data_IF_053368872498
#
_entry.id   IF_053368872498
#
_cell.length_a   1.000
_cell.length_b   1.000
_cell.length_c   1.000
_cell.angle_alpha   90.00
_cell.angle_beta   90.00
_cell.angle_gamma   90.00
#
_symmetry.space_group_name_H-M   'P 1'
#
loop_
_entity.id
_entity.type
_entity.pdbx_description
1 polymer ?
#
# COMPACT_ATOMS: atom_id res chain seq x y z
N UNK A 1 23.29 6.45 -10.63
CA UNK A 1 23.79 6.33 -9.26
C UNK A 1 22.83 6.85 -8.27
N UNK A 2 22.83 5.55 -7.34
CA UNK A 2 22.04 6.06 -6.23
C UNK A 2 21.90 7.18 -5.32
N UNK A 3 20.86 7.31 -5.19
CA UNK A 3 20.98 8.72 -4.56
C UNK A 3 21.39 8.58 -3.06
N UNK A 4 22.33 9.74 -2.39
CA UNK A 4 22.53 9.07 -1.33
C UNK A 4 21.57 10.55 -0.35
N UNK A 5 20.57 10.19 0.24
CA UNK A 5 19.54 11.06 0.82
C UNK A 5 19.57 10.34 2.26
N UNK A 6 20.38 11.53 3.42
CA UNK A 6 20.01 11.14 4.97
C UNK A 6 18.56 11.27 5.34
N UNK A 7 17.82 10.22 5.74
CA UNK A 7 16.55 10.19 6.66
C UNK A 7 16.20 11.64 7.71
N UNK A 8 17.72 11.87 8.38
CA UNK A 8 17.61 13.07 9.56
C UNK A 8 17.14 14.32 8.84
N UNK A 9 17.52 14.54 7.75
CA UNK A 9 17.37 16.00 6.93
C UNK A 9 15.62 15.86 6.73
N UNK A 10 14.65 14.76 6.77
CA UNK A 10 13.76 14.12 6.53
C UNK A 10 12.44 14.34 8.02
N UNK A 11 13.12 15.48 8.84
CA UNK A 11 12.60 15.36 10.18
C UNK A 11 11.83 16.48 10.09
N UNK A 12 10.62 16.57 11.22
CA UNK A 12 10.05 17.48 11.67
C UNK A 12 9.27 17.09 13.04
N UNK A 13 8.85 18.12 14.08
CA UNK A 13 8.63 17.97 15.16
C UNK A 13 6.38 17.81 14.74
N UNK A 14 5.78 16.35 14.89
CA UNK A 14 4.75 16.30 14.93
C UNK A 14 4.17 16.22 16.44
N UNK A 15 3.34 16.94 16.85
CA UNK A 15 2.46 17.13 17.98
C UNK A 15 1.63 15.83 18.17
N UNK A 16 1.80 15.05 19.29
CA UNK A 16 0.96 13.94 19.45
C UNK A 16 -0.79 13.69 19.23
N UNK A 17 -1.26 15.57 19.64
CA UNK A 17 -2.89 15.92 19.23
C UNK A 17 -2.97 16.15 17.96
N UNK A 18 -1.56 16.55 16.78
CA UNK A 18 -2.13 16.43 15.27
C UNK A 18 -2.36 14.88 14.95
N UNK A 19 -2.14 13.80 15.36
CA UNK A 19 -2.52 13.05 15.23
C UNK A 19 -4.01 12.26 14.77
N UNK A 20 -4.68 11.81 13.76
CA UNK A 20 -5.99 12.01 13.89
C UNK A 20 -6.01 10.32 14.67
N UNK A 21 -7.34 10.58 15.39
CA UNK A 21 -7.09 9.08 16.10
C UNK A 21 -8.38 7.86 15.44
N UNK A 22 -9.13 8.78 14.47
CA UNK A 22 -10.26 8.08 13.96
C UNK A 22 -10.66 9.14 12.68
N UNK A 23 -11.43 8.89 11.97
CA UNK A 23 -11.55 9.60 10.60
C UNK A 23 -13.15 10.32 11.28
N UNK A 24 -13.09 11.76 10.37
CA UNK A 24 -14.31 12.25 10.48
C UNK A 24 -15.42 11.72 10.00
N UNK A 25 -17.16 11.79 10.97
CA UNK A 25 -18.20 11.27 10.53
C UNK A 25 -18.05 10.91 8.81
N UNK A 26 -18.09 12.57 8.18
CA UNK A 26 -18.26 12.67 7.11
C UNK A 26 -16.17 12.84 6.14
N UNK A 27 -16.08 11.84 5.79
CA UNK A 27 -14.89 11.75 5.21
C UNK A 27 -14.37 12.77 4.57
N UNK A 28 -15.04 13.55 3.73
CA UNK A 28 -15.06 14.08 2.41
C UNK A 28 -15.46 15.75 2.96
N UNK A 29 -15.48 15.67 3.92
CA UNK A 29 -15.55 16.83 5.08
C UNK A 29 -13.85 17.11 5.81
N UNK A 30 -13.07 16.46 5.44
CA UNK A 30 -11.58 17.01 5.56
C UNK A 30 -11.13 17.58 4.77
N UNK A 31 -10.25 18.84 5.80
CA UNK A 31 -9.34 19.64 5.27
C UNK A 31 -8.58 18.87 3.93
N UNK A 32 -8.53 20.16 2.80
CA UNK A 32 -7.48 19.82 1.91
C UNK A 32 -6.22 20.88 1.70
N UNK A 33 -5.36 20.61 1.67
CA UNK A 33 -4.18 21.87 1.82
C UNK A 33 -4.14 21.20 -0.19
N UNK A 34 -4.10 22.85 -0.64
CA UNK A 34 -3.81 22.33 -2.17
C UNK A 34 -2.63 23.23 -2.37
N UNK A 35 -1.46 22.89 -3.17
CA UNK A 35 -0.52 23.32 -3.30
C UNK A 35 0.20 23.54 -4.93
N UNK A 36 -0.32 24.14 -5.86
CA UNK A 36 -0.13 24.90 -7.81
C UNK A 36 1.11 25.34 -7.22
N UNK A 37 2.11 24.92 -8.13
CA UNK A 37 3.48 25.92 -8.49
C UNK A 37 3.19 27.75 -8.68
N UNK A 38 1.85 27.61 -9.45
CA UNK A 38 1.77 29.40 -10.11
C UNK A 38 0.80 29.76 -9.05
N UNK A 39 -0.11 29.02 -8.79
CA UNK A 39 -1.16 29.56 -7.69
C UNK A 39 -0.64 29.60 -6.17
N UNK A 40 -0.17 28.91 -6.17
CA UNK A 40 0.75 28.65 -4.57
C UNK A 40 -0.28 28.15 -3.63
N UNK A 41 -0.11 27.94 -2.30
CA UNK A 41 -0.53 27.49 -1.18
C UNK A 41 -2.43 27.77 -0.84
N UNK A 42 -3.50 27.13 -1.00
CA UNK A 42 -4.89 27.26 -0.97
C UNK A 42 -4.86 26.20 0.68
N UNK A 43 -6.50 26.63 0.96
CA UNK A 43 -7.27 25.86 1.78
C UNK A 43 -8.37 25.36 1.58
N UNK A 44 -8.82 24.37 1.31
CA UNK A 44 -10.15 23.90 0.98
C UNK A 44 -10.70 22.70 1.57
N UNK A 45 -11.83 22.43 1.57
CA UNK A 45 -12.46 21.14 1.78
C UNK A 45 -12.30 19.88 1.10
N UNK A 46 -12.04 18.79 1.07
CA UNK A 46 -12.36 17.89 0.56
C UNK A 46 -13.09 17.46 -0.43
N UNK A 47 -14.57 17.92 -0.22
CA UNK A 47 -15.67 18.12 -1.16
C UNK A 47 -15.55 18.90 -2.28
N UNK A 48 -14.56 19.86 -2.17
CA UNK A 48 -14.12 20.83 -2.82
C UNK A 48 -13.43 20.38 -4.40
N UNK A 49 -12.73 19.18 -4.57
CA UNK A 49 -11.67 18.52 -4.97
C UNK A 49 -12.52 18.43 -6.67
N UNK A 50 -13.55 18.11 -6.92
CA UNK A 50 -14.74 18.33 -8.52
C UNK A 50 -14.36 19.45 -8.47
N UNK A 51 -14.02 20.55 -8.44
CA UNK A 51 -14.16 22.15 -8.62
C UNK A 51 -12.46 22.48 -8.87
N UNK A 52 -11.45 21.64 -8.47
CA UNK A 52 -10.02 22.02 -8.54
C UNK A 52 -9.44 21.27 -9.29
N UNK A 53 -10.15 20.41 -9.84
CA UNK A 53 -9.38 19.41 -11.13
C UNK A 53 -9.99 20.08 -12.33
N UNK A 54 -9.02 20.07 -13.34
CA UNK A 54 -9.25 20.12 -14.79
C UNK A 54 -10.77 18.79 -15.18
N UNK A 55 -11.69 19.18 -15.56
CA UNK A 55 -12.93 18.70 -16.05
C UNK A 55 -12.27 17.30 -17.11
N UNK A 56 -10.90 17.15 -17.86
CA UNK A 56 -10.18 15.98 -18.27
C UNK A 56 -9.36 15.18 -17.39
N UNK A 57 -9.34 15.54 -16.15
CA UNK A 57 -8.30 14.98 -15.56
C UNK A 57 -9.31 13.34 -15.26
N UNK A 58 -8.08 12.70 -15.09
CA UNK A 58 -8.11 11.07 -14.69
C UNK A 58 -7.24 11.11 -13.21
N UNK A 59 -8.69 10.09 -12.55
CA UNK A 59 -7.85 10.00 -11.07
C UNK A 59 -7.70 8.42 -11.01
N UNK A 60 -6.32 7.89 -10.51
CA UNK A 60 -5.67 6.46 -10.30
C UNK A 60 -6.13 6.52 -9.16
N UNK A 61 -6.55 5.54 -8.36
CA UNK A 61 -6.32 4.49 -7.04
C UNK A 61 -6.47 3.61 -6.75
N UNK A 62 -5.63 2.84 -5.31
CA UNK A 62 -5.61 1.81 -5.24
C UNK A 62 -7.01 1.07 -4.63
N UNK A 63 -7.60 -0.23 -5.22
CA UNK A 63 -8.57 -0.58 -4.76
C UNK A 63 -8.63 -1.68 -4.13
N UNK A 64 -7.24 -1.71 -3.44
CA UNK A 64 -6.69 -2.84 -2.37
C UNK A 64 -7.48 -2.58 -1.29
N UNK A 65 -7.99 -4.28 -0.61
CA UNK A 65 -8.94 -4.28 0.25
C UNK A 65 -8.51 -4.48 1.58
N UNK A 66 -8.29 -4.19 2.81
CA UNK A 66 -7.57 -4.44 4.12
C UNK A 66 -8.16 -5.73 4.61
N UNK A 67 -7.31 -6.73 4.74
CA UNK A 67 -8.02 -8.33 5.22
C UNK A 67 -7.58 -8.15 6.88
N UNK A 68 -8.37 -8.76 7.91
CA UNK A 68 -8.83 -8.72 9.46
C UNK A 68 -7.25 -9.80 9.43
N UNK A 69 -5.99 -9.31 9.09
CA UNK A 69 -4.94 -10.47 9.55
C UNK A 69 -4.11 -10.61 10.82
N UNK A 70 -4.75 -9.67 12.07
CA UNK A 70 -3.78 -9.44 13.13
C UNK A 70 -4.93 -10.31 14.00
N UNK A 71 -4.15 -11.64 14.43
CA UNK A 71 -4.22 -12.61 15.21
C UNK A 71 -4.30 -12.51 16.96
N UNK A 72 -5.41 -12.64 17.96
CA UNK A 72 -4.78 -12.45 19.11
C UNK A 72 -5.03 -14.15 19.68
N UNK A 73 -4.47 -15.07 19.68
CA UNK A 73 -3.94 -16.39 20.14
C UNK A 73 -3.64 -16.78 21.53
N UNK A 74 -4.37 -17.44 21.89
CA UNK A 74 -3.94 -18.32 23.28
C UNK A 74 -2.37 -19.39 22.91
N UNK A 75 -1.91 -19.87 24.14
CA UNK A 75 -1.25 -20.63 24.23
C UNK A 75 -2.14 -22.06 24.22
N UNK A 76 -1.44 -23.17 23.23
CA UNK A 76 -2.15 -24.54 23.31
C UNK A 76 -1.94 -25.23 24.77
N UNK A 77 -2.69 -25.66 25.62
CA UNK A 77 -2.87 -25.99 26.69
C UNK A 77 -1.33 -27.63 26.42
N UNK A 78 -0.34 -28.00 27.26
CA UNK A 78 0.63 -29.07 27.03
C UNK A 78 -0.14 -30.10 27.39
N UNK A 79 -0.03 -30.81 25.94
CA UNK A 79 -0.46 -32.39 25.81
C UNK A 79 -0.11 -33.39 26.58
N UNK A 80 1.17 -32.83 27.92
CA UNK A 80 1.36 -34.07 28.97
C UNK A 80 1.16 -33.35 30.39
N UNK A 81 -0.25 -33.24 30.37
CA UNK A 81 -0.28 -33.85 31.90
C UNK A 81 -1.99 -33.26 32.56
N UNK A 82 -2.76 -34.62 33.04
CA UNK A 82 -4.09 -34.64 33.19
C UNK A 82 -3.99 -33.93 34.54
N UNK A 83 -3.91 -33.32 34.76
CA UNK A 83 -3.74 -32.40 36.03
C UNK A 83 -4.48 -30.83 35.98
N UNK A 84 -5.69 -30.35 36.48
CA UNK A 84 -6.62 -29.03 36.09
C UNK A 84 -5.25 -28.33 37.21
N UNK A 85 -4.54 -27.61 36.24
CA UNK A 85 -4.06 -26.16 36.51
C UNK A 85 -4.85 -25.39 36.26
N UNK A 86 -5.35 -24.55 37.70
CA UNK A 86 -5.98 -23.09 37.55
C UNK A 86 -5.99 -22.42 36.34
N UNK A 87 -6.69 -21.93 36.09
CA UNK A 87 -7.01 -20.83 34.31
C UNK A 87 -5.63 -19.71 34.49
N UNK A 88 -4.47 -20.19 34.37
CA UNK A 88 -3.69 -19.25 34.00
C UNK A 88 -3.95 -18.01 33.13
N UNK A 89 -4.35 -17.09 33.30
CA UNK A 89 -4.83 -16.17 32.48
C UNK A 89 -4.69 -16.13 31.25
N UNK A 90 -4.40 -16.49 29.93
CA UNK A 90 -3.95 -17.01 29.19
C UNK A 90 -3.56 -15.74 27.98
N UNK A 91 -1.88 -15.85 28.13
CA UNK A 91 -1.17 -15.34 27.85
C UNK A 91 -1.41 -15.50 26.07
N UNK A 92 -2.62 -13.98 26.15
CA UNK A 92 -2.57 -13.44 24.38
C UNK A 92 -1.29 -13.59 23.51
N UNK A 93 -0.78 -14.32 22.56
CA UNK A 93 0.14 -14.10 21.69
C UNK A 93 -0.19 -13.28 20.21
N UNK A 94 0.04 -12.24 20.18
CA UNK A 94 -0.46 -11.59 18.72
C UNK A 94 0.25 -11.72 17.73
N UNK A 95 -0.39 -12.49 16.69
CA UNK A 95 0.29 -12.89 15.33
C UNK A 95 0.03 -11.73 14.27
N UNK A 96 0.34 -11.10 13.20
CA UNK A 96 -0.02 -10.51 12.27
C UNK A 96 0.76 -11.16 11.09
N UNK A 97 -0.24 -11.30 10.17
CA UNK A 97 -0.09 -11.94 9.02
C UNK A 97 0.74 -10.76 8.00
N UNK A 98 1.57 -11.36 7.51
CA UNK A 98 2.42 -9.92 6.47
C UNK A 98 2.31 -10.65 5.40
N UNK A 99 2.74 -12.00 4.77
CA UNK A 99 2.94 -12.39 3.17
C UNK A 99 2.55 -13.78 3.55
N UNK A 100 1.67 -14.35 2.36
CA UNK A 100 1.67 -15.76 2.40
C UNK A 100 3.12 -16.55 2.22
N UNK A 101 2.86 -17.78 1.85
CA UNK A 101 3.78 -18.53 1.47
C UNK A 101 3.50 -20.24 0.90
N UNK A 102 2.43 -20.66 1.42
CA UNK A 102 1.95 -21.50 1.28
C UNK A 102 0.37 -21.82 1.49
N UNK A 103 -0.40 -22.32 0.43
CA UNK A 103 0.38 -22.79 -0.89
C UNK A 103 0.78 -22.38 -1.60
N UNK A 104 0.36 -20.81 -2.16
CA UNK A 104 1.24 -19.58 -2.86
C UNK A 104 1.64 -18.23 -2.18
N UNK A 105 2.53 -18.05 -3.11
CA UNK A 105 2.70 -16.30 -2.38
C UNK A 105 1.63 -15.20 -3.14
N UNK A 106 0.33 -15.65 -3.34
CA UNK A 106 -0.81 -15.30 -3.67
C UNK A 106 -1.91 -14.71 -2.29
N UNK A 107 -1.99 -13.85 -2.44
CA UNK A 107 -3.34 -13.35 -1.28
C UNK A 107 -4.37 -13.95 -1.31
N UNK A 108 -4.98 -13.70 -2.56
CA UNK A 108 -6.03 -13.90 -3.17
C UNK A 108 -6.29 -15.69 -3.08
N UNK A 109 -5.49 -16.45 -3.21
CA UNK A 109 -5.33 -18.09 -3.14
C UNK A 109 -5.17 -18.32 -1.90
N UNK A 110 -4.11 -17.84 -1.32
CA UNK A 110 -3.97 -18.30 -0.41
C UNK A 110 -5.91 -18.03 1.00
N UNK A 111 -5.84 -16.50 0.83
CA UNK A 111 -7.62 -16.19 1.74
C UNK A 111 -8.61 -17.15 1.19
N UNK A 112 -8.38 -18.18 -0.36
CA UNK A 112 -9.40 -18.82 -0.60
C UNK A 112 -9.44 -20.47 -0.50
N UNK A 113 -8.15 -20.33 0.18
CA UNK A 113 -7.98 -21.99 0.79
C UNK A 113 -8.57 -22.09 1.38
N UNK A 114 -9.47 -23.91 1.25
CA UNK A 114 -10.44 -23.93 2.34
C UNK A 114 -9.81 -25.48 2.96
N UNK A 115 -8.67 -25.98 2.67
CA UNK A 115 -8.05 -27.15 3.25
C UNK A 115 -6.78 -26.51 3.98
N UNK A 116 -6.34 -26.60 5.03
CA UNK A 116 -5.08 -26.62 5.69
C UNK A 116 -3.74 -27.50 5.11
N UNK A 117 -2.80 -27.15 5.40
CA UNK A 117 -1.79 -25.89 6.36
C UNK A 117 -2.52 -24.74 5.01
N UNK A 118 -2.24 -23.43 5.76
CA UNK A 118 -1.51 -22.31 5.14
C UNK A 118 -0.36 -21.69 5.93
N UNK A 119 0.47 -21.25 5.29
CA UNK A 119 1.89 -20.57 5.83
C UNK A 119 1.83 -19.12 5.39
N UNK A 120 2.26 -18.65 6.50
CA UNK A 120 2.31 -17.21 5.91
C UNK A 120 3.59 -16.37 6.75
N UNK A 121 4.01 -15.73 6.47
CA UNK A 121 5.10 -15.16 7.02
C UNK A 121 4.37 -13.88 8.12
N UNK A 122 4.50 -13.86 9.63
CA UNK A 122 4.22 -12.90 10.26
C UNK A 122 5.01 -12.20 11.50
N UNK A 123 4.58 -11.61 12.02
CA UNK A 123 4.62 -10.29 12.99
C UNK A 123 4.31 -11.12 14.37
N UNK A 124 4.91 -11.23 14.89
CA UNK A 124 4.70 -12.74 16.44
C UNK A 124 5.22 -11.33 17.73
N UNK A 125 4.05 -11.54 18.23
CA UNK A 125 4.20 -10.20 19.70
C UNK A 125 4.36 -10.90 20.33
N UNK A 126 4.53 -11.12 21.40
CA UNK A 126 4.70 -11.43 22.99
C UNK A 126 5.85 -12.02 23.70
N UNK A 127 5.86 -12.29 24.45
CA UNK A 127 7.42 -12.79 25.33
C UNK A 127 7.53 -14.51 25.22
N UNK A 128 8.29 -15.10 25.64
CA UNK A 128 8.22 -16.59 25.91
C UNK A 128 7.71 -17.19 24.55
N UNK A 129 7.65 -16.74 23.34
CA UNK A 129 7.57 -17.70 21.84
C UNK A 129 8.78 -18.49 21.19
N UNK A 130 8.33 -19.39 21.01
CA UNK A 130 9.60 -19.85 19.98
C UNK A 130 9.25 -20.68 18.95
N UNK A 131 9.95 -21.37 18.56
CA UNK A 131 9.49 -22.24 16.92
C UNK A 131 9.52 -23.63 17.64
N UNK A 132 8.28 -24.15 17.26
CA UNK A 132 7.00 -25.45 18.13
C UNK A 132 6.19 -25.19 18.54
N UNK A 133 6.27 -23.86 19.31
CA UNK A 133 5.14 -23.38 19.79
C UNK A 133 3.58 -23.81 19.37
N UNK A 134 2.42 -24.03 20.15
CA UNK A 134 1.36 -24.06 19.80
C UNK A 134 0.44 -22.67 19.97
N UNK A 135 -0.60 -22.30 19.01
CA UNK A 135 -0.85 -21.41 19.29
C UNK A 135 -3.17 -22.27 19.11
N UNK A 136 -3.65 -21.36 20.07
CA UNK A 136 -5.13 -21.84 19.25
C UNK A 136 -5.82 -20.48 19.24
N UNK A 137 -6.82 -20.24 18.38
CA UNK A 137 -8.18 -19.38 18.32
C UNK A 137 -9.36 -20.09 18.69
N UNK A 138 -10.40 -19.51 18.00
CA UNK A 138 -11.58 -19.96 17.94
C UNK A 138 -11.82 -21.47 16.97
N UNK A 139 -11.71 -21.22 15.95
CA UNK A 139 -11.81 -22.31 14.74
C UNK A 139 -10.52 -22.70 13.87
N UNK A 140 -9.28 -21.58 14.16
CA UNK A 140 -8.09 -22.15 13.86
C UNK A 140 -6.88 -22.59 14.93
N UNK A 141 -6.20 -23.14 14.64
CA UNK A 141 -4.77 -23.40 15.25
C UNK A 141 -3.73 -23.24 14.55
N UNK A 142 -2.82 -22.56 15.01
CA UNK A 142 -1.48 -21.94 14.31
C UNK A 142 0.12 -22.56 14.88
N UNK A 143 0.99 -22.68 14.38
CA UNK A 143 1.74 -22.99 14.91
C UNK A 143 3.20 -22.61 14.71
N UNK A 144 3.75 -22.01 15.33
CA UNK A 144 4.92 -20.77 15.17
C UNK A 144 6.23 -21.92 14.48
N UNK A 145 6.62 -21.84 13.05
CA UNK A 145 7.64 -22.93 12.32
C UNK A 145 9.21 -22.03 12.79
N UNK A 146 9.36 -21.39 12.90
CA UNK A 146 10.34 -19.92 12.67
C UNK A 146 10.38 -18.47 13.56
N UNK A 147 11.10 -18.52 14.45
CA UNK A 147 11.16 -16.90 14.62
C UNK A 147 13.06 -16.52 14.41
N UNK A 148 12.95 -14.86 14.20
CA UNK A 148 14.04 -13.91 14.03
C UNK A 148 13.28 -12.76 14.85
N UNK A 149 13.93 -12.55 16.33
CA UNK A 149 13.11 -11.61 16.85
C UNK A 149 11.71 -11.82 16.78
N UNK A 150 10.47 -10.68 16.10
CA UNK A 150 9.30 -10.31 16.19
C UNK A 150 8.94 -11.04 14.63
N UNK A 151 10.03 -11.31 13.47
CA UNK A 151 9.43 -11.80 12.25
C UNK A 151 9.52 -13.38 12.41
N UNK A 152 8.70 -13.94 11.64
CA UNK A 152 8.98 -15.83 11.42
C UNK A 152 7.73 -16.16 11.11
N UNK A 153 7.61 -17.95 10.23
CA UNK A 153 6.63 -18.14 10.04
C UNK A 153 5.98 -19.23 10.40
N UNK A 154 4.78 -18.76 10.28
CA UNK A 154 3.88 -19.17 11.02
C UNK A 154 2.95 -20.32 10.23
N UNK A 155 2.64 -21.20 10.95
CA UNK A 155 1.51 -22.34 10.41
C UNK A 155 0.32 -22.75 10.75
N UNK A 156 -0.56 -21.97 9.54
CA UNK A 156 -2.29 -22.25 10.25
C UNK A 156 -2.94 -23.85 9.77
N UNK A 157 -3.60 -24.21 10.77
CA UNK A 157 -4.26 -25.31 10.69
C UNK A 157 -5.78 -25.54 11.16
N UNK A 158 -6.51 -25.88 10.50
CA UNK A 158 -8.02 -25.65 10.93
C UNK A 158 -8.70 -27.05 10.66
N UNK A 159 -9.93 -27.18 11.45
CA UNK A 159 -10.79 -28.45 10.87
C UNK A 159 -11.54 -27.77 9.85
N UNK A 160 -12.03 -28.62 8.55
CA UNK A 160 -12.98 -28.40 7.54
C UNK A 160 -13.76 -28.83 8.59
N UNK A 161 -14.87 -27.47 8.94
CA UNK A 161 -16.41 -27.51 9.29
C UNK A 161 -17.16 -27.89 8.64
N UNK A 162 -18.69 -28.09 9.13
CA UNK A 162 -19.96 -28.61 8.15
C UNK A 162 -19.99 -26.98 7.19
N UNK A 163 -19.07 -25.77 8.10
CA UNK A 163 -19.07 -24.91 7.33
C UNK A 163 -17.96 -24.37 5.78
N UNK A 164 -16.86 -25.71 5.69
CA UNK A 164 -16.35 -25.48 4.93
C UNK A 164 -15.26 -24.09 4.41
N UNK A 165 -14.83 -23.34 5.72
CA UNK A 165 -14.59 -21.97 5.41
C UNK A 165 -13.35 -22.02 5.21
N UNK A 166 -12.57 -21.02 4.26
CA UNK A 166 -11.22 -20.30 3.62
C UNK A 166 -10.65 -20.26 4.55
N UNK A 167 -9.63 -19.76 4.76
CA UNK A 167 -8.65 -19.01 5.49
C UNK A 167 -8.79 -17.45 5.60
N UNK A 168 -9.50 -16.81 4.61
CA UNK A 168 -9.73 -15.55 4.80
C UNK A 168 -11.08 -15.68 5.66
N UNK A 169 -11.96 -16.30 5.17
CA UNK A 169 -13.31 -16.20 5.88
C UNK A 169 -13.06 -16.66 7.89
N UNK A 170 -11.82 -17.20 8.05
CA UNK A 170 -11.37 -17.53 8.95
C UNK A 170 -10.30 -16.16 9.52
N UNK A 171 -9.69 -15.50 8.85
CA UNK A 171 -9.30 -14.29 9.60
C UNK A 171 -10.00 -12.95 9.82
N UNK A 172 -11.60 -13.31 8.64
CA UNK A 172 -12.22 -12.43 8.88
C UNK A 172 -13.36 -12.30 9.95
N UNK A 173 -13.17 -13.19 10.61
CA UNK A 173 -14.17 -13.97 11.97
C UNK A 173 -13.52 -13.49 13.60
N UNK A 174 -12.06 -13.90 13.35
CA UNK A 174 -11.11 -14.05 14.39
C UNK A 174 -10.53 -12.93 14.16
N UNK A 175 -9.46 -12.22 13.38
CA UNK A 175 -9.30 -11.20 12.72
C UNK A 175 -9.76 -9.80 13.06
N UNK A 176 -8.39 -9.28 13.64
CA UNK A 176 -8.27 -7.47 13.92
C UNK A 176 -7.93 -6.75 12.99
N UNK A 177 -8.65 -5.90 13.01
CA UNK A 177 -7.71 -4.85 11.59
C UNK A 177 -6.59 -4.42 11.80
N UNK A 178 -5.63 -4.82 11.35
CA UNK A 178 -3.95 -3.87 11.56
C UNK A 178 -4.15 -2.77 11.42
N UNK A 179 -4.27 -1.88 12.62
CA UNK A 179 -4.06 -0.23 12.61
C UNK A 179 -2.33 -0.15 12.56
N UNK A 180 -2.05 0.88 11.95
CA UNK A 180 -1.15 1.71 12.12
C UNK A 180 -0.25 1.61 13.70
N UNK A 181 1.16 1.48 14.36
CA UNK A 181 1.65 1.38 15.73
C UNK A 181 1.58 2.84 16.28
N UNK A 182 1.12 3.92 15.26
CA UNK A 182 1.39 4.93 15.66
C UNK A 182 -0.10 5.88 15.99
N UNK A 183 -1.45 4.72 16.19
CA UNK A 183 -3.10 5.38 15.89
C UNK A 183 -2.77 4.94 18.16
N UNK A 184 -1.77 3.95 17.86
CA UNK A 184 -1.49 3.69 19.86
C UNK A 184 -3.06 3.45 20.25
N UNK A 185 -4.22 2.67 20.14
CA UNK A 185 -5.21 2.18 20.50
C UNK A 185 -5.45 0.94 19.82
N UNK A 186 -6.49 0.13 20.44
CA UNK A 186 -6.88 -1.18 19.94
C UNK A 186 -7.61 -0.56 18.69
N UNK A 187 -8.05 -1.87 18.16
CA UNK A 187 -9.40 -1.79 16.97
C UNK A 187 -10.68 -2.15 17.37
N UNK A 188 -11.21 -1.09 16.86
CA UNK A 188 -12.64 -1.92 17.12
C UNK A 188 -13.66 -1.93 16.01
N UNK A 189 -14.86 -2.44 16.44
CA UNK A 189 -16.10 -3.06 14.73
C UNK A 189 -15.98 -2.17 13.71
N UNK A 190 -16.15 -0.74 13.85
CA UNK A 190 -16.17 0.13 13.23
C UNK A 190 -14.50 0.52 12.20
N UNK A 191 -13.49 -0.02 12.75
CA UNK A 191 -12.61 -0.07 11.75
C UNK A 191 -12.47 -0.75 10.85
N UNK A 192 -13.24 -1.92 10.79
CA UNK A 192 -13.42 -2.58 9.46
C UNK A 192 -13.95 -2.01 8.28
N UNK A 193 -14.91 -0.98 8.85
CA UNK A 193 -14.79 -0.32 7.59
C UNK A 193 -14.45 1.65 7.74
N UNK A 194 -13.75 2.06 8.88
CA UNK A 194 -13.42 3.14 9.14
C UNK A 194 -12.06 3.25 7.84
N UNK A 195 -11.13 1.84 7.92
CA UNK A 195 -9.76 1.57 7.71
C UNK A 195 -9.83 0.97 6.46
N UNK A 196 -10.90 1.23 5.56
CA UNK A 196 -10.91 1.19 4.08
C UNK A 196 -11.33 2.35 3.52
N UNK A 197 -10.94 2.11 2.05
CA UNK A 197 -11.41 3.37 1.26
C UNK A 197 -12.83 2.46 0.30
N UNK A 198 -13.76 3.75 0.01
CA UNK A 198 -15.43 3.71 -0.54
C UNK A 198 -15.24 2.57 -1.62
N UNK A 199 -14.06 2.24 -2.66
CA UNK A 199 -13.52 1.95 -3.46
C UNK A 199 -13.00 0.63 -3.72
N UNK A 200 -12.60 0.17 -2.23
CA UNK A 200 -12.05 -1.52 -2.40
C UNK A 200 -12.59 -2.33 -2.46
N UNK A 201 -11.97 -3.40 -3.50
CA UNK A 201 -12.38 -4.57 -3.92
C UNK A 201 -11.45 -5.83 -3.85
N UNK A 202 -10.38 -5.08 -4.03
CA UNK A 202 -9.24 -6.96 -3.88
C UNK A 202 -8.39 -6.99 -2.60
N UNK A 203 -9.23 -8.15 -2.23
CA UNK A 203 -8.99 -8.48 -0.74
C UNK A 203 -7.45 -9.31 -0.72
N UNK A 204 -6.26 -8.60 0.10
CA UNK A 204 -5.26 -8.58 0.64
C UNK A 204 -3.70 -7.59 1.02
N UNK A 205 -4.20 -6.83 1.46
CA UNK A 205 -3.74 -5.82 2.12
C UNK A 205 -3.71 -5.80 3.65
N UNK A 206 -2.60 -5.59 4.54
CA UNK A 206 -2.52 -5.49 5.23
C UNK A 206 -2.51 -3.59 6.10
N UNK A 207 -2.43 -3.01 4.95
CA UNK A 207 -2.22 -1.64 5.64
C UNK A 207 -3.22 -0.70 4.16
N UNK A 208 -4.11 0.18 4.75
CA UNK A 208 -5.25 0.67 4.03
C UNK A 208 -4.23 1.79 2.69
N UNK A 209 -4.72 2.30 1.98
CA UNK A 209 -4.37 3.34 0.37
C UNK A 209 -4.85 4.61 1.10
N UNK A 210 -4.39 5.37 2.64
CA UNK A 210 -5.17 5.82 3.32
C UNK A 210 -5.81 7.46 2.40
N UNK A 211 -5.14 8.33 2.05
CA UNK A 211 -5.49 8.78 0.57
C UNK A 211 -6.47 8.75 0.10
N UNK A 212 -7.15 7.59 -0.14
CA UNK A 212 -8.18 6.86 -0.81
C UNK A 212 -9.52 7.15 0.40
N UNK A 213 -8.97 7.24 1.64
CA UNK A 213 -9.84 7.10 2.53
C UNK A 213 -11.20 8.77 3.07
N UNK A 214 -10.53 9.39 2.32
CA UNK A 214 -11.64 10.90 2.20
C UNK A 214 -12.46 11.00 1.23
N UNK A 215 -12.78 10.19 0.47
CA UNK A 215 -13.59 10.17 -0.96
C UNK A 215 -14.89 9.15 -0.15
N UNK A 216 -15.73 10.08 -0.48
CA UNK A 216 -17.51 9.38 -0.09
C UNK A 216 -17.92 8.88 -1.17
N UNK A 217 -18.93 7.60 -1.38
CA UNK A 217 -18.91 7.15 -2.63
C UNK A 217 -20.24 8.17 -2.84
N UNK A 218 -20.82 9.02 -2.81
CA UNK A 218 -21.49 10.19 -3.84
C UNK A 218 -20.60 10.96 -4.01
N UNK A 219 -19.34 11.26 -3.38
CA UNK A 219 -18.31 12.00 -4.34
C UNK A 219 -18.10 11.73 -5.46
N UNK A 220 -17.48 10.09 -5.25
CA UNK A 220 -16.65 9.12 -6.84
C UNK A 220 -18.25 8.91 -7.63
N UNK A 221 -19.29 8.62 -7.27
CA UNK A 221 -20.40 8.30 -8.23
C UNK A 221 -20.81 9.80 -8.74
N UNK A 222 -20.91 11.06 -8.34
CA UNK A 222 -21.41 12.04 -8.90
C UNK A 222 -20.33 12.46 -10.26
N UNK A 223 -19.14 12.65 -9.76
CA UNK A 223 -17.95 13.49 -10.80
C UNK A 223 -16.88 12.58 -10.62
N UNK A 224 -16.69 11.40 -10.73
CA UNK A 224 -15.76 10.53 -10.75
C UNK A 224 -15.57 9.28 -11.24
N UNK A 225 -16.74 9.10 -11.31
CA UNK A 225 -16.76 7.52 -11.54
C UNK A 225 -16.43 6.54 -12.71
N UNK A 226 -16.76 7.73 -14.08
CA UNK A 226 -16.17 7.29 -15.44
C UNK A 226 -15.10 7.80 -15.60
N UNK A 227 -14.10 8.45 -14.76
CA UNK A 227 -12.95 8.95 -14.93
C UNK A 227 -11.62 8.88 -13.62
N UNK A 228 -12.57 7.88 -13.22
CA UNK A 228 -11.52 7.18 -12.24
C UNK A 228 -11.28 5.51 -12.21
N UNK A 229 -9.53 5.66 -12.86
CA UNK A 229 -9.39 3.88 -12.75
C UNK A 229 -9.03 3.73 -11.51
N UNK A 230 -9.16 1.92 -11.20
CA UNK A 230 -8.87 1.52 -9.75
C UNK A 230 -7.48 0.50 -9.85
N UNK A 231 -6.42 0.91 -9.71
CA UNK A 231 -5.50 -0.34 -9.82
C UNK A 231 -5.61 -1.25 -8.53
N UNK A 232 -4.57 -2.43 -8.75
CA UNK A 232 -4.38 -2.80 -7.58
C UNK A 232 -3.16 -3.15 -6.76
N UNK A 233 -2.69 -2.56 -5.39
CA UNK A 233 -1.46 -3.09 -4.50
C UNK A 233 -1.63 -3.51 -4.02
N UNK A 234 -1.27 -4.52 -3.16
CA UNK A 234 -1.24 -5.29 -1.75
C UNK A 234 -0.27 -4.34 -1.14
N UNK A 235 -0.65 -3.93 -0.37
CA UNK A 235 0.57 -3.47 0.71
C UNK A 235 0.83 -4.01 2.28
N UNK A 236 1.90 -4.74 1.82
CA UNK A 236 2.58 -5.54 3.17
C UNK A 236 2.85 -4.48 4.34
N UNK A 237 3.40 -5.53 5.51
CA UNK A 237 3.30 -4.92 6.93
C UNK A 237 4.19 -3.94 6.79
N UNK A 238 5.67 -3.89 6.19
CA UNK A 238 6.85 -2.99 5.93
C UNK A 238 6.29 -1.65 5.55
N UNK A 239 5.21 -1.69 5.47
CA UNK A 239 4.73 0.06 5.15
C UNK A 239 4.54 0.39 7.05
N UNK A 240 4.42 -0.38 7.61
CA UNK A 240 4.74 0.25 9.48
C UNK A 240 6.08 0.97 9.95
N UNK A 241 6.92 -0.09 8.63
CA UNK A 241 8.21 0.30 9.86
C UNK A 241 8.43 0.90 9.24
N UNK A 242 9.39 2.03 10.42
CA UNK A 242 10.18 3.10 9.98
C UNK A 242 11.42 2.83 9.65
N UNK A 243 11.91 3.95 9.21
CA UNK A 243 13.29 3.56 8.15
C UNK A 243 14.14 3.53 9.48
N UNK A 244 14.95 2.60 9.62
CA UNK A 244 16.23 2.38 10.55
C UNK A 244 17.48 2.92 10.49
N UNK A 245 17.33 2.94 8.76
CA UNK A 245 19.10 3.64 8.52
C UNK A 245 18.87 4.93 8.30
N UNK A 246 20.48 4.79 8.53
CA UNK A 246 20.61 6.39 8.18
C UNK A 246 20.44 7.38 6.89
N UNK A 247 20.98 6.39 6.05
CA UNK A 247 20.94 6.65 4.65
C UNK A 247 19.94 6.15 4.14
N UNK A 248 19.25 6.14 2.97
CA UNK A 248 18.51 5.69 2.31
C UNK A 248 18.90 4.63 1.48
N UNK A 249 19.90 4.99 0.76
CA UNK A 249 20.87 3.59 0.19
C UNK A 249 20.96 1.95 0.87
N UNK A 250 21.02 2.33 2.31
CA UNK A 250 21.14 0.66 3.33
C UNK A 250 19.97 0.56 3.55
N UNK A 251 18.52 1.06 3.52
CA UNK A 251 16.91 0.67 3.12
C UNK A 251 16.71 0.19 2.42
N UNK A 252 16.34 -1.20 3.06
CA UNK A 252 15.77 -2.32 1.70
C UNK A 252 14.34 -1.78 1.53
N UNK A 253 13.74 -1.82 0.61
CA UNK A 253 11.90 -1.82 0.54
C UNK A 253 11.65 -3.19 0.64
N UNK A 254 10.59 -3.32 1.18
CA UNK A 254 9.81 -4.50 1.25
C UNK A 254 8.92 -4.14 -0.06
N UNK A 255 8.92 -5.47 -0.48
CA UNK A 255 8.13 -5.82 -1.84
C UNK A 255 6.67 -6.14 -1.82
N UNK A 256 5.88 -5.09 -2.70
CA UNK A 256 4.65 -5.40 -2.89
C UNK A 256 3.87 -5.49 -3.96
N UNK A 257 3.02 -6.32 -4.18
CA UNK A 257 2.13 -7.22 -5.12
C UNK A 257 1.39 -5.87 -5.80
N UNK A 258 1.53 -5.89 -7.38
CA UNK A 258 0.84 -5.03 -7.97
C UNK A 258 0.09 -6.51 -8.66
N UNK A 259 -1.43 -5.68 -9.01
CA UNK A 259 -2.43 -6.40 -10.20
C UNK A 259 -2.95 -5.52 -10.37
N UNK A 260 -2.36 -5.89 -12.68
CA UNK A 260 -2.96 -4.69 -13.53
C UNK A 260 -3.47 -5.94 -14.47
N UNK A 261 -4.88 -5.15 -14.56
CA UNK A 261 -6.11 -5.67 -15.73
C UNK A 261 -6.12 -4.90 -16.95
N UNK A 262 -5.85 -5.70 -17.84
CA UNK A 262 -6.03 -5.28 -19.38
C UNK A 262 -6.92 -3.70 -19.72
N UNK A 263 -8.05 -4.17 -19.29
CA UNK A 263 -9.22 -2.78 -19.29
C UNK A 263 -8.66 -1.73 -18.52
N UNK A 264 -7.69 -1.44 -17.31
CA UNK A 264 -7.55 -0.27 -16.61
C UNK A 264 -5.97 0.26 -17.58
N UNK A 265 -5.34 -0.44 -17.93
CA UNK A 265 -4.13 -0.06 -19.07
C UNK A 265 -4.66 0.30 -20.10
N UNK A 266 -5.76 -0.35 -20.95
CA UNK A 266 -6.28 0.93 -22.03
C UNK A 266 -6.71 1.43 -21.57
N UNK A 267 -7.38 2.38 -20.29
CA UNK A 267 -7.95 3.16 -19.98
C UNK A 267 -6.80 4.47 -19.39
N UNK A 268 -5.84 3.98 -18.62
CA UNK A 268 -4.99 4.77 -18.96
C UNK A 268 -3.81 5.55 -19.86
N UNK A 269 -3.74 4.21 -21.00
CA UNK A 269 -3.03 4.43 -22.23
C UNK A 269 -4.02 5.42 -23.26
N UNK A 270 -5.42 5.47 -22.84
CA UNK A 270 -6.39 6.55 -23.78
C UNK A 270 -5.75 8.29 -22.81
N UNK A 271 -5.60 8.03 -21.79
CA UNK A 271 -5.45 9.30 -20.47
C UNK A 271 -4.22 10.04 -20.91
N UNK A 272 -3.20 9.08 -21.01
CA UNK A 272 -1.82 9.78 -21.53
C UNK A 272 -1.99 10.23 -23.16
N UNK A 273 -2.60 9.65 -24.19
CA UNK A 273 -2.77 9.80 -25.24
C UNK A 273 -3.32 11.02 -25.85
N UNK A 274 -4.35 11.12 -24.95
CA UNK A 274 -5.54 12.58 -25.01
C UNK A 274 -4.70 13.29 -24.19
N UNK A 275 -3.77 13.63 -23.55
CA UNK A 275 -3.04 14.34 -22.59
C UNK A 275 -3.72 14.47 -21.51
N UNK A 276 -4.44 14.21 -20.73
CA UNK A 276 -5.06 14.24 -19.40
C UNK A 276 -4.53 14.00 -18.20
N UNK A 277 -4.70 15.45 -17.84
CA UNK A 277 -3.80 15.05 -16.33
C UNK A 277 -4.27 14.32 -15.10
N UNK A 278 -3.18 13.34 -15.17
CA UNK A 278 -3.45 11.84 -14.38
C UNK A 278 -2.99 12.52 -12.94
N UNK A 279 -4.01 12.26 -12.00
CA UNK A 279 -4.21 12.38 -10.78
C UNK A 279 -3.83 11.28 -9.81
N UNK A 280 -3.01 11.07 -8.90
CA UNK A 280 -2.68 9.98 -8.31
C UNK A 280 -3.42 9.92 -6.70
N UNK A 281 -4.34 8.84 -6.41
CA UNK A 281 -4.51 9.14 -5.11
C UNK A 281 -3.98 8.00 -4.54
N UNK A 282 -2.99 8.84 -3.84
CA UNK A 282 -1.99 8.49 -2.79
C UNK A 282 -0.74 7.60 -3.30
N UNK A 283 0.48 7.37 -2.36
CA UNK A 283 1.55 7.56 -2.63
C UNK A 283 1.65 5.65 -3.22
N UNK A 284 1.04 5.19 -2.82
CA UNK A 284 0.79 3.98 -3.26
C UNK A 284 0.44 3.61 -4.79
N UNK A 285 -0.46 4.25 -5.16
CA UNK A 285 -0.88 4.68 -6.88
C UNK A 285 0.21 5.14 -7.67
N UNK A 286 1.09 5.97 -6.82
CA UNK A 286 2.29 6.78 -7.49
C UNK A 286 3.05 5.65 -8.39
N UNK A 287 3.81 4.54 -6.94
CA UNK A 287 4.60 3.19 -7.14
C UNK A 287 3.77 2.86 -8.52
N UNK A 288 2.74 2.16 -8.65
CA UNK A 288 2.38 1.28 -9.46
C UNK A 288 2.22 2.37 -10.34
N UNK A 289 2.13 3.42 -11.14
CA UNK A 289 1.99 4.14 -12.05
C UNK A 289 3.65 4.02 -12.45
N UNK A 290 4.39 4.82 -12.02
CA UNK A 290 5.94 4.52 -12.04
C UNK A 290 5.93 3.09 -12.34
N UNK A 291 6.13 2.23 -11.40
CA UNK A 291 6.06 0.74 -11.95
C UNK A 291 5.38 -0.05 -13.60
N UNK A 292 4.78 0.58 -13.86
CA UNK A 292 4.31 0.14 -15.28
C UNK A 292 5.01 0.85 -16.21
N UNK A 293 5.30 2.15 -15.91
CA UNK A 293 6.33 3.18 -17.17
C UNK A 293 7.20 1.75 -16.73
N UNK A 294 8.24 1.90 -16.08
CA UNK A 294 9.20 1.59 -15.85
C UNK A 294 9.76 -0.12 -16.56
N UNK A 295 8.41 -0.96 -16.23
CA UNK A 295 8.16 -2.60 -16.62
C UNK A 295 8.27 -2.03 -18.11
N UNK A 296 7.81 -1.57 -19.00
CA UNK A 296 7.08 -0.78 -20.24
C UNK A 296 8.58 -0.48 -21.05
N UNK A 297 9.35 0.65 -20.46
CA UNK A 297 10.37 0.77 -20.82
C UNK A 297 11.05 0.12 -20.90
N UNK A 298 11.31 -1.07 -20.12
CA UNK A 298 12.38 -1.93 -20.11
C UNK A 298 12.13 -3.23 -21.53
N UNK A 299 11.22 -3.30 -21.81
CA UNK A 299 10.35 -3.93 -22.88
C UNK A 299 10.58 -3.31 -24.37
N UNK A 300 10.40 -2.16 -24.33
CA UNK A 300 11.06 -1.52 -25.78
C UNK A 300 12.50 -1.38 -25.84
N UNK A 301 13.27 -2.33 -25.08
CA UNK A 301 14.87 -2.09 -25.56
C UNK A 301 15.58 -3.11 -26.36
N UNK A 302 16.16 -3.08 -27.48
CA UNK A 302 16.72 -3.70 -27.69
C UNK A 302 17.50 -4.82 -26.82
N UNK A 303 17.46 -6.33 -27.21
CA UNK A 303 18.23 -7.37 -26.40
C UNK A 303 17.64 -7.61 -25.22
N UNK A 304 16.41 -7.08 -24.66
CA UNK A 304 15.62 -7.32 -23.62
C UNK A 304 15.20 -8.70 -23.47
N UNK A 305 16.49 -9.57 -22.99
CA UNK A 305 15.81 -10.89 -22.53
C UNK A 305 14.69 -10.70 -21.68
N UNK A 306 13.35 -10.82 -21.94
CA UNK A 306 12.07 -10.45 -21.15
C UNK A 306 12.79 -10.47 -19.58
N UNK A 307 12.74 -8.87 -19.31
CA UNK A 307 13.40 -8.03 -18.27
C UNK A 307 13.01 -8.65 -17.03
N UNK A 308 14.15 -9.48 -16.34
CA UNK A 308 13.65 -9.63 -14.78
C UNK A 308 12.71 -11.24 -14.86
N UNK A 309 13.77 -11.96 -15.11
CA UNK A 309 14.00 -13.42 -14.36
C UNK A 309 13.99 -13.22 -12.65
N UNK A 310 13.32 -13.01 -12.14
CA UNK A 310 13.30 -12.99 -10.86
C UNK A 310 12.76 -14.51 -10.51
N UNK A 311 13.38 -14.55 -9.41
CA UNK A 311 13.09 -16.43 -8.79
C UNK A 311 11.49 -16.20 -7.97
N UNK A 312 10.88 -15.87 -8.61
CA UNK A 312 8.76 -16.17 -8.63
C UNK A 312 8.88 -16.99 -9.48
N UNK A 313 8.70 -18.51 -8.72
CA UNK A 313 8.57 -20.24 -9.27
C UNK A 313 6.90 -20.13 -8.61
N UNK A 314 5.75 -19.47 -9.20
CA UNK A 314 4.76 -19.87 -8.88
C UNK A 314 3.62 -18.98 -9.90
N UNK A 315 4.09 -18.41 -10.98
CA UNK A 315 3.54 -17.69 -11.88
C UNK A 315 3.87 -18.19 -13.13
N UNK A 316 2.79 -17.92 -14.28
CA UNK A 316 2.96 -18.02 -15.84
C UNK A 316 4.43 -17.31 -16.01
N UNK A 317 5.51 -17.76 -16.25
CA UNK A 317 6.61 -16.98 -16.58
C UNK A 317 6.55 -15.79 -17.41
N UNK A 318 5.43 -16.04 -18.56
CA UNK A 318 5.46 -14.95 -19.66
C UNK A 318 4.32 -13.58 -18.92
N UNK A 319 3.66 -13.76 -17.88
CA UNK A 319 2.57 -13.08 -17.49
C UNK A 319 2.98 -12.64 -15.58
N UNK A 320 4.18 -12.23 -15.27
CA UNK A 320 4.43 -12.04 -14.12
C UNK A 320 5.90 -10.22 -14.94
N UNK A 321 5.78 -9.68 -13.52
CA UNK A 321 6.99 -8.83 -13.78
C UNK A 321 7.35 -8.40 -12.70
N UNK A 322 8.96 -7.24 -12.19
CA UNK A 322 8.93 -7.07 -11.59
C UNK A 322 9.89 -5.37 -11.70
N UNK A 323 9.47 -4.66 -10.82
CA UNK A 323 10.34 -3.27 -10.68
C UNK A 323 11.07 -3.34 -9.86
N UNK A 324 12.53 -3.54 -9.71
CA UNK A 324 13.53 -3.54 -8.30
C UNK A 324 13.80 -2.37 -8.12
N UNK A 325 13.97 -2.04 -6.57
CA UNK A 325 14.41 -0.97 -6.11
C UNK A 325 14.96 0.57 -6.79
N UNK A 326 16.05 -0.04 -7.26
CA UNK A 326 17.04 1.51 -7.90
C UNK A 326 16.92 1.14 -9.24
N UNK A 327 15.96 0.26 -9.90
CA UNK A 327 15.70 0.43 -11.64
C UNK A 327 15.31 1.49 -12.14
N UNK A 328 14.80 3.07 -11.31
CA UNK A 328 14.46 3.88 -12.27
C UNK A 328 15.75 5.00 -11.98
N UNK A 329 16.88 4.82 -11.46
CA UNK A 329 18.09 5.09 -10.84
C UNK A 329 19.50 4.79 -12.11
N UNK A 330 19.39 3.55 -12.60
CA UNK A 330 20.49 2.84 -13.05
C UNK A 330 19.75 3.00 -14.96
N UNK A 331 18.37 3.13 -15.22
CA UNK A 331 17.84 3.02 -16.35
C UNK A 331 17.40 4.14 -16.70
N UNK A 332 17.67 4.90 -18.30
CA UNK A 332 17.24 5.86 -18.80
C UNK A 332 15.79 5.89 -19.02
N UNK A 333 15.49 7.35 -18.16
CA UNK A 333 14.03 7.37 -19.02
C UNK A 333 13.47 7.96 -19.72
N UNK A 334 13.80 7.49 -21.47
CA UNK A 334 14.28 8.11 -22.70
C UNK A 334 12.54 7.75 -23.25
N UNK A 335 12.37 6.27 -23.16
CA UNK A 335 10.83 5.78 -23.54
C UNK A 335 9.87 6.82 -23.37
N UNK A 336 9.24 7.28 -24.51
CA UNK A 336 7.44 7.83 -24.06
C UNK A 336 6.89 7.27 -23.51
N UNK A 337 5.64 7.80 -22.64
CA UNK A 337 4.96 6.77 -21.71
C UNK A 337 4.24 6.16 -22.47
N UNK A 338 3.13 6.36 -23.59
CA UNK A 338 2.67 5.95 -24.40
C UNK A 338 3.40 4.48 -25.17
N UNK A 339 4.32 4.98 -25.23
CA UNK A 339 4.85 3.75 -25.70
C UNK A 339 5.07 2.76 -25.16
N UNK A 340 5.55 3.11 -23.96
CA UNK A 340 6.11 2.24 -22.45
C UNK A 340 5.08 1.16 -22.19
N UNK A 341 3.70 1.90 -21.70
CA UNK A 341 2.35 1.35 -21.51
C UNK A 341 1.87 0.38 -22.25
N UNK A 342 1.88 1.05 -23.92
CA UNK A 342 1.64 -0.03 -24.85
C UNK A 342 2.63 -1.42 -25.15
N UNK A 343 3.44 -1.44 -24.66
CA UNK A 343 4.52 -2.91 -24.57
C UNK A 343 4.48 -3.20 -23.60
N UNK A 344 3.56 -2.86 -22.49
CA UNK A 344 2.63 -3.56 -21.56
C UNK A 344 1.53 -4.34 -21.75
N UNK A 345 0.62 -4.14 -22.86
CA UNK A 345 -0.27 -4.08 -23.48
C UNK A 345 -0.33 -5.26 -24.28
N UNK A 346 0.78 -4.95 -25.21
CA UNK A 346 1.32 -5.92 -26.55
C UNK A 346 1.71 -7.30 -25.19
N UNK A 347 1.89 -6.98 -24.21
CA UNK A 347 2.35 -8.62 -23.71
C UNK A 347 1.47 -9.32 -23.59
N UNK A 348 -0.37 -8.32 -22.49
CA UNK A 348 -1.39 -9.25 -22.23
C UNK A 348 -1.71 -9.74 -23.47
N UNK A 349 -1.52 -9.09 -24.78
CA UNK A 349 -2.47 -9.57 -25.93
C UNK A 349 -2.02 -10.26 -26.51
N UNK A 350 -0.62 -10.17 -26.64
CA UNK A 350 0.16 -11.45 -27.02
C UNK A 350 -0.09 -12.77 -26.47
N UNK A 351 0.04 -12.59 -25.03
CA UNK A 351 -0.53 -14.34 -24.67
C UNK A 351 -2.19 -14.04 -23.72
N UNK A 352 -2.77 -13.48 -24.94
CA UNK A 352 -4.68 -13.28 -24.43
C UNK A 352 -4.86 -13.48 -23.32
N UNK A 353 -4.03 -12.48 -22.16
CA UNK A 353 -4.23 -12.72 -21.12
C UNK A 353 -5.58 -11.21 -20.38
N UNK A 354 -5.95 -11.41 -19.46
CA UNK A 354 -6.98 -10.55 -19.03
C UNK A 354 -6.16 -9.39 -18.52
N UNK A 355 -5.25 -10.12 -17.06
CA UNK A 355 -4.21 -9.16 -16.03
C UNK A 355 -3.25 -9.71 -16.49
N UNK A 356 -2.33 -9.41 -15.68
CA UNK A 356 -0.68 -9.90 -15.36
C UNK A 356 -0.37 -9.16 -14.15
N UNK A 357 0.73 -9.85 -13.53
CA UNK A 357 0.87 -9.58 -11.95
C UNK A 357 2.17 -9.27 -11.94
N UNK A 358 2.39 -8.05 -11.03
CA UNK A 358 3.82 -7.57 -10.66
C UNK A 358 4.55 -7.84 -9.29
N UNK A 359 5.53 -7.37 -9.24
CA UNK A 359 6.27 -7.08 -7.58
C UNK A 359 6.89 -6.01 -7.74
N UNK A 360 6.59 -5.18 -7.14
CA UNK A 360 7.49 -3.50 -7.28
C UNK A 360 8.10 -3.56 -5.94
N UNK A 361 8.97 -3.14 -5.38
CA UNK A 361 10.47 -2.67 -4.57
C UNK A 361 10.59 -1.02 -4.66
N UNK A 362 10.00 -0.37 -5.73
CA UNK A 362 10.40 0.77 -6.32
C UNK A 362 9.96 2.14 -5.24
N UNK A 363 11.62 2.20 -5.01
CA UNK A 363 11.73 3.49 -3.85
C UNK A 363 11.81 4.84 -4.71
N UNK A 364 11.12 5.73 -4.36
CA UNK A 364 10.68 7.10 -5.38
C UNK A 364 11.66 7.73 -4.04
N UNK A 365 12.71 8.46 -4.18
CA UNK A 365 13.32 9.51 -2.94
C UNK A 365 13.76 10.93 -4.09
N UNK A 366 14.22 12.32 -3.27
CA UNK A 366 14.49 12.94 -3.86
C UNK A 366 15.39 12.84 -4.87
N UNK A 367 15.08 13.22 -6.09
CA UNK A 367 16.32 13.27 -7.01
C UNK A 367 15.76 12.22 -8.23
N UNK A 368 14.15 11.66 -7.96
CA UNK A 368 13.44 10.55 -9.10
C UNK A 368 12.96 11.89 -10.02
N UNK A 369 12.22 11.32 -11.37
CA UNK A 369 11.83 11.85 -12.73
C UNK A 369 10.60 11.48 -12.81
N UNK A 370 9.60 11.74 -12.22
CA UNK A 370 8.45 11.57 -12.66
C UNK A 370 8.04 11.53 -14.07
N UNK A 371 7.39 10.69 -14.25
CA UNK A 371 6.88 9.84 -15.78
C UNK A 371 5.17 10.23 -16.25
N UNK A 372 4.93 9.56 -15.16
CA UNK A 372 3.36 9.24 -15.64
C UNK A 372 2.31 10.16 -14.24
N UNK A 373 2.71 10.42 -13.52
CA UNK A 373 1.84 11.38 -12.45
C UNK A 373 1.87 13.20 -12.24
N UNK A 374 0.67 13.63 -12.67
CA UNK A 374 0.45 15.11 -13.04
C UNK A 374 0.35 15.37 -11.46
N UNK A 375 -0.59 14.97 -10.68
CA UNK A 375 -1.00 15.75 -9.38
C UNK A 375 -0.93 14.38 -8.36
N UNK A 376 -1.01 14.65 -7.33
CA UNK A 376 -1.11 13.39 -6.08
C UNK A 376 -1.92 14.42 -4.95
N UNK A 377 -2.91 13.41 -4.75
CA UNK A 377 -3.50 13.36 -3.21
C UNK A 377 -2.98 12.56 -2.47
N UNK A 378 -2.82 13.07 -1.25
CA UNK A 378 -2.39 12.33 -0.27
C UNK A 378 -2.35 13.03 1.06
N UNK A 379 -2.23 11.92 2.24
CA UNK A 379 -1.86 12.45 3.21
C UNK A 379 -0.66 13.34 3.62
N UNK A 380 -1.01 13.87 5.20
CA UNK A 380 0.41 14.15 5.96
C UNK A 380 1.34 13.18 6.11
N UNK A 381 2.39 13.01 6.20
CA UNK A 381 2.94 11.88 6.60
C UNK A 381 4.20 11.61 7.92
N UNK A 382 4.66 10.90 8.43
CA UNK A 382 5.06 10.67 9.53
C UNK A 382 6.89 11.45 9.19
N UNK A 383 6.89 11.95 10.25
CA UNK A 383 8.44 11.95 10.03
C UNK A 383 10.05 11.00 9.62
N UNK A 384 10.63 10.76 8.90
CA UNK A 384 11.59 9.62 8.59
C UNK A 384 11.46 8.76 8.17
N UNK A 385 10.36 9.40 7.29
CA UNK A 385 9.33 8.15 6.44
C UNK A 385 9.94 8.06 5.00
N UNK A 386 9.36 7.11 4.20
CA UNK A 386 9.82 6.74 2.78
C UNK A 386 8.83 7.32 2.23
N UNK A 387 7.37 7.38 2.67
CA UNK A 387 6.09 8.33 1.90
C UNK A 387 6.95 9.78 2.13
N UNK A 388 7.64 10.52 3.03
CA UNK A 388 8.12 11.63 2.70
C UNK A 388 9.02 12.15 1.94
N UNK A 389 9.96 10.89 1.72
CA UNK A 389 10.57 11.23 0.68
C UNK A 389 10.01 11.43 -0.41
N UNK A 390 9.05 10.68 -0.84
CA UNK A 390 8.39 10.29 -1.83
C UNK A 390 7.60 11.91 -2.07
N UNK A 391 7.13 12.10 -1.51
CA UNK A 391 6.30 13.60 -1.59
C UNK A 391 7.54 14.55 -1.88
N UNK A 392 8.18 15.07 -1.01
CA UNK A 392 9.94 15.51 -1.56
C UNK A 392 10.20 15.39 -2.68
N UNK A 393 10.26 13.94 -3.66
CA UNK A 393 10.53 14.22 -4.46
C UNK A 393 9.63 14.66 -5.66
N UNK A 394 8.42 14.51 -5.37
CA UNK A 394 7.46 15.05 -6.34
C UNK A 394 7.09 16.58 -6.35
N UNK A 395 7.26 17.19 -5.08
CA UNK A 395 6.92 18.57 -5.14
C UNK A 395 8.23 19.46 -5.82
N UNK A 396 7.70 20.48 -6.93
CA UNK A 396 8.68 21.50 -7.18
C UNK A 396 9.59 22.01 -5.85
N UNK A 397 10.94 22.06 -6.05
CA UNK A 397 12.24 22.83 -4.97
C UNK A 397 11.99 21.82 -3.42
N UNK A 398 11.92 20.47 -4.09
CA UNK A 398 12.05 19.27 -3.00
C UNK A 398 11.51 19.38 -1.86
N UNK A 399 12.24 18.72 -0.97
CA UNK A 399 12.21 19.45 0.36
C UNK A 399 11.82 20.85 0.81
N UNK A 400 12.81 21.53 0.38
CA UNK A 400 12.07 23.16 1.11
C UNK A 400 10.86 23.75 0.62
N UNK A 401 10.41 23.04 -0.29
CA UNK A 401 8.19 23.28 -0.36
C UNK A 401 7.86 22.13 -0.05
N UNK A 402 8.32 21.21 0.37
CA UNK A 402 7.57 20.44 1.71
C UNK A 402 7.47 20.57 2.93
N UNK A 403 8.69 21.34 3.72
CA UNK A 403 8.57 22.10 4.71
C UNK A 403 7.66 23.26 4.86
N UNK A 404 8.00 23.80 3.94
CA UNK A 404 7.08 24.91 3.62
C UNK A 404 5.46 24.85 3.90
N UNK A 405 5.02 23.79 3.05
CA UNK A 405 4.49 22.99 3.30
C UNK A 405 2.90 22.57 4.52
N UNK A 406 4.31 21.68 5.40
CA UNK A 406 3.91 21.10 6.29
C UNK A 406 3.62 21.81 7.73
N UNK A 407 4.80 23.13 7.57
CA UNK A 407 4.87 24.27 8.37
C UNK A 407 3.10 25.20 8.33
N UNK A 408 2.79 25.13 7.26
CA UNK A 408 2.05 26.05 7.06
C UNK A 408 0.50 25.07 7.56
N UNK A 409 0.36 23.61 7.29
CA UNK A 409 -0.36 22.78 7.14
C UNK A 409 -0.06 22.67 9.34
N UNK A 410 1.51 22.58 9.76
CA UNK A 410 1.05 22.48 11.24
C UNK A 410 0.57 23.42 12.72
N UNK A 411 0.94 25.25 11.32
CA UNK A 411 0.39 26.36 11.97
C UNK A 411 -1.32 26.94 11.96
N UNK A 412 -1.69 25.81 10.72
CA UNK A 412 -2.75 26.28 10.64
C UNK A 412 -4.28 24.98 11.12
N UNK A 413 -3.18 24.07 12.07
CA UNK A 413 -3.49 23.14 12.95
C UNK A 413 -4.72 21.71 12.09
N UNK A 414 -3.74 21.46 11.21
CA UNK A 414 -4.46 20.00 9.96
C UNK A 414 -4.38 19.21 11.29
N UNK A 415 -4.61 17.87 10.47
CA UNK A 415 -4.59 16.61 10.86
C UNK A 415 -3.68 16.22 10.33
N UNK A 416 -3.32 14.94 11.16
CA UNK A 416 -2.13 14.41 9.98
C UNK A 416 -2.28 12.80 10.24
N UNK A 417 -1.44 12.74 9.09
CA UNK A 417 -1.51 10.32 8.78
C UNK A 417 -2.67 9.81 8.44
N UNK A 418 -2.79 8.56 8.63
CA UNK A 418 -4.27 8.16 8.05
C UNK A 418 -5.37 8.38 8.23
N UNK A 419 -6.00 8.88 9.03
CA UNK A 419 -7.16 9.22 9.40
C UNK A 419 -7.24 11.22 9.49
N UNK A 420 -5.74 11.79 9.60
CA UNK A 420 -5.74 13.14 8.98
C UNK A 420 -6.49 14.08 7.77
N UNK A 421 -6.03 14.70 7.69
CA UNK A 421 -6.77 15.78 6.56
C UNK A 421 -5.77 15.39 5.11
N UNK A 422 -6.07 15.71 4.34
CA UNK A 422 -5.74 15.36 2.63
C UNK A 422 -4.46 16.81 2.25
N UNK A 423 -3.76 16.60 0.96
CA UNK A 423 -3.02 17.13 0.20
C UNK A 423 -3.27 16.94 -1.18
N UNK A 424 -3.61 18.04 -2.00
CA UNK A 424 -3.78 18.12 -3.07
C UNK A 424 -2.66 18.70 -3.89
N UNK A 425 -1.62 18.34 -4.65
CA UNK A 425 0.25 18.24 -4.98
C UNK A 425 -0.07 18.40 -6.15
N UNK A 426 0.28 19.66 -7.10
CA UNK A 426 0.42 19.60 -8.24
C UNK A 426 2.20 19.81 -8.58
N UNK A 427 2.60 18.89 -9.34
CA UNK A 427 4.16 19.12 -9.67
C UNK A 427 4.28 19.91 -11.12
N UNK A 428 3.20 20.49 -12.00
CA UNK A 428 3.36 21.56 -12.43
C UNK A 428 2.07 22.29 -12.88
N UNK A 429 2.05 23.61 -13.02
CA UNK A 429 0.86 24.32 -12.92
C UNK A 429 -0.05 23.44 -13.61
N UNK A 430 -1.35 23.60 -13.17
CA UNK A 430 -2.66 23.25 -13.74
C UNK A 430 -3.17 24.02 -15.17
N UNK A 431 -2.50 25.32 -14.99
CA UNK A 431 -2.59 26.22 -16.11
C UNK A 431 -1.30 26.12 -17.26
N UNK A 432 -0.85 25.60 -17.12
CA UNK A 432 0.63 25.88 -17.42
C UNK A 432 0.80 24.18 -18.58
N UNK A 433 -0.57 23.70 -18.88
CA UNK A 433 -0.33 22.28 -20.06
C UNK A 433 -0.75 22.47 -21.20
#
# INVERSE_FOLDING_TARGET
>A
MIPRVSIADYSYELPPERIAQYPLPLRDHARLFVFDPQQGMQHRFFYDLPSLLPPESVLVGNDSRVIAARLLLRRAPPQTDSSPQAPCAARLVEVLCLEPIVPSTDPAVVLSCREPPVEWACWIGGRRVFPGLELRGEHLRARILERAGQEGTVRFDWEPTTACLSFGELLEREGRTPLPPYLNRDDTPRDRSDYQTVFARESGSVAAPTAGLHFSEELIKKHFEKRFIRFTLHVGAGTFAPVKAADIGDHIMHRERIIVRREQLVQLIRAVESASPLVAVGTTTVRILESLYWYGSALCRPGAKRAHRGAAAAFDEHLSFVVEQWDPYVRSGDVPVEHALSAVLDVLERNRASEIHGYTSLIIVPGYSFRVVDALITNFHQPRSTLLLLVAAFLPGGRETLFRIYHEALARSYRFLSYGDASLLWRKSVQGR
#
